data_IF_223310703136
#
_entry.id   IF_223310703136
#
_cell.length_a   1.000
_cell.length_b   1.000
_cell.length_c   1.000
_cell.angle_alpha   90.00
_cell.angle_beta   90.00
_cell.angle_gamma   90.00
#
_symmetry.space_group_name_H-M   'P 1'
#
loop_
_entity.id
_entity.type
_entity.pdbx_description
1 polymer ?
#
# COMPACT_ATOMS: atom_id res chain seq x y z
N UNK A 1 21.97 24.83 -5.00
CA UNK A 1 21.11 23.50 -4.55
C UNK A 1 19.54 23.80 -4.77
N UNK A 2 19.39 22.91 -5.24
CA UNK A 2 17.38 23.21 -5.39
C UNK A 2 17.02 22.88 -4.31
N UNK A 3 15.99 23.89 -3.85
CA UNK A 3 14.91 24.07 -2.37
C UNK A 3 14.42 23.10 -2.12
N UNK A 4 14.83 21.86 -1.25
CA UNK A 4 13.74 20.83 -0.43
C UNK A 4 12.52 21.07 -0.52
N UNK A 5 11.82 21.37 -1.29
CA UNK A 5 10.25 21.41 -1.56
C UNK A 5 10.17 20.77 0.01
N UNK A 6 9.27 21.28 1.21
CA UNK A 6 8.77 20.74 2.17
C UNK A 6 7.67 19.45 1.83
N UNK A 7 8.17 18.43 1.55
CA UNK A 7 7.16 17.19 0.66
C UNK A 7 6.68 16.76 2.01
N UNK A 8 5.44 17.39 2.38
CA UNK A 8 4.46 17.01 3.56
C UNK A 8 4.82 15.31 2.89
N UNK A 9 4.86 14.57 4.71
CA UNK A 9 5.55 13.62 4.32
C UNK A 9 3.58 12.85 3.65
N UNK A 10 3.80 11.72 2.71
CA UNK A 10 2.78 11.43 2.61
C UNK A 10 2.08 10.04 3.43
N UNK A 11 0.56 10.26 3.58
CA UNK A 11 -0.06 9.57 4.66
C UNK A 11 0.83 8.16 5.01
N UNK A 12 0.54 7.73 5.72
CA UNK A 12 1.49 6.28 6.09
C UNK A 12 0.56 5.79 6.10
N UNK A 13 0.62 4.31 5.69
CA UNK A 13 0.21 3.19 5.10
C UNK A 13 0.19 2.34 6.42
N UNK A 14 -0.66 2.61 7.55
CA UNK A 14 -1.01 1.57 8.96
C UNK A 14 0.22 2.08 9.54
N UNK A 15 0.66 3.43 9.26
CA UNK A 15 2.06 3.96 10.22
C UNK A 15 3.15 3.11 9.76
N UNK A 16 3.89 2.09 9.55
CA UNK A 16 4.57 1.65 8.75
C UNK A 16 5.48 1.42 7.43
N UNK A 17 4.33 2.00 6.28
CA UNK A 17 4.31 1.86 4.91
C UNK A 17 4.58 2.97 4.48
N UNK A 18 5.48 3.73 3.31
CA UNK A 18 4.73 5.10 2.84
C UNK A 18 3.93 4.81 1.67
N UNK A 19 2.83 5.79 1.74
CA UNK A 19 1.98 5.63 0.36
C UNK A 19 2.11 6.43 -0.49
N UNK A 20 1.54 6.17 -1.30
CA UNK A 20 1.71 6.68 -3.08
C UNK A 20 1.02 8.21 -2.44
N UNK A 21 0.25 8.84 -1.89
CA UNK A 21 -0.38 9.71 -1.65
C UNK A 21 -1.57 9.62 -1.43
N UNK A 22 -2.68 10.54 -1.45
CA UNK A 22 -4.14 10.27 -1.11
C UNK A 22 -4.46 9.22 -2.77
N UNK A 23 -5.63 9.00 -2.44
CA UNK A 23 -6.55 8.34 -3.26
C UNK A 23 -6.93 9.45 -4.50
N UNK A 24 -7.04 9.26 -5.52
CA UNK A 24 -7.78 10.22 -6.74
C UNK A 24 -8.95 9.82 -6.80
N UNK A 25 -9.85 10.98 -7.54
CA UNK A 25 -10.86 11.15 -7.70
C UNK A 25 -11.37 9.53 -8.41
N UNK A 26 -12.34 8.96 -7.89
CA UNK A 26 -12.73 7.71 -8.22
C UNK A 26 -11.96 6.46 -7.43
N UNK A 27 -11.48 6.68 -6.56
CA UNK A 27 -10.55 5.60 -5.59
C UNK A 27 -9.49 5.14 -6.67
N UNK A 28 -8.83 5.68 -7.14
CA UNK A 28 -7.53 5.16 -8.38
C UNK A 28 -6.29 5.79 -7.70
N UNK A 29 -5.42 4.79 -7.47
CA UNK A 29 -4.20 4.71 -6.97
C UNK A 29 -3.03 4.73 -8.41
N UNK A 30 -1.89 5.22 -7.93
CA UNK A 30 -0.83 4.92 -8.96
C UNK A 30 -0.76 3.46 -9.36
N UNK A 31 -0.17 2.80 -10.01
CA UNK A 31 0.18 1.43 -10.17
C UNK A 31 1.20 0.91 -9.69
N UNK A 32 0.89 -0.28 -8.41
CA UNK A 32 1.07 -0.49 -7.39
C UNK A 32 0.62 -0.17 -6.40
N UNK A 33 -0.15 0.20 -6.06
CA UNK A 33 -1.32 1.29 -5.07
C UNK A 33 -2.54 0.65 -4.97
N UNK A 34 -3.21 0.51 -4.17
CA UNK A 34 -4.92 0.49 -3.81
C UNK A 34 -5.27 1.70 -2.81
N UNK A 35 -6.61 1.89 -2.81
CA UNK A 35 -7.31 3.18 -2.23
C UNK A 35 -7.58 2.43 -0.97
N UNK A 36 -6.71 2.94 -0.10
CA UNK A 36 -7.60 2.43 1.03
C UNK A 36 -8.80 3.12 2.18
N UNK A 37 -9.58 2.56 2.94
CA UNK A 37 -11.16 2.79 3.40
C UNK A 37 -10.54 4.19 3.97
N UNK A 38 -9.07 4.90 4.33
CA UNK A 38 -8.52 6.00 4.51
C UNK A 38 -8.20 6.74 3.68
N UNK A 39 -8.84 6.60 2.64
CA UNK A 39 -8.34 7.83 1.24
C UNK A 39 -7.21 7.70 1.13
N UNK A 40 -6.06 6.53 1.46
CA UNK A 40 -5.00 6.70 1.39
C UNK A 40 -4.57 5.56 0.24
N UNK A 41 -3.13 6.34 -0.48
CA UNK A 41 -2.96 5.05 -1.58
C UNK A 41 -1.89 4.11 -1.28
N UNK A 42 -2.00 2.89 -0.35
CA UNK A 42 -1.38 2.01 0.24
C UNK A 42 -1.14 0.55 -0.76
N UNK A 43 0.00 0.05 -0.82
CA UNK A 43 0.21 -1.20 -1.82
C UNK A 43 -0.39 -2.65 -1.22
N UNK A 44 -0.79 -2.18 -0.18
CA UNK A 44 -1.90 -2.90 0.47
C UNK A 44 -3.23 -2.75 1.08
N UNK A 45 -4.42 -3.04 1.13
CA UNK A 45 -5.58 -2.12 1.48
C UNK A 45 -5.21 -2.18 3.03
N UNK A 46 -4.89 -2.80 3.63
CA UNK A 46 -4.46 -3.17 5.28
C UNK A 46 -3.48 -3.26 5.08
N UNK A 47 -2.56 -2.93 6.90
CA UNK A 47 -1.23 -3.18 7.09
C UNK A 47 -0.23 -2.61 6.00
N UNK A 48 0.67 -3.82 5.91
CA UNK A 48 2.14 -3.18 5.25
C UNK A 48 2.73 -4.32 4.62
N UNK A 49 3.42 -4.62 3.09
CA UNK A 49 3.77 -5.05 2.66
C UNK A 49 4.92 -5.42 3.31
N UNK A 50 5.35 -7.18 3.41
CA UNK A 50 5.91 -8.47 3.99
C UNK A 50 7.55 -8.49 2.97
N UNK A 51 6.97 -7.67 1.98
CA UNK A 51 7.83 -8.49 0.59
C UNK A 51 7.37 -9.04 -0.56
N UNK A 52 7.77 -9.53 -1.59
CA UNK A 52 7.46 -9.82 -2.89
C UNK A 52 6.88 -11.48 -2.49
N UNK A 53 5.88 -11.80 -3.58
CA UNK A 53 5.27 -13.02 -3.73
C UNK A 53 6.68 -14.62 -3.80
N UNK A 54 6.47 -14.91 -3.09
CA UNK A 54 7.45 -16.33 -3.55
C UNK A 54 6.42 -16.86 -4.25
N UNK A 55 6.65 -17.56 -5.16
CA UNK A 55 5.99 -18.65 -6.37
C UNK A 55 4.61 -18.74 -6.08
N UNK A 56 4.01 -17.46 -6.04
CA UNK A 56 2.55 -16.84 -5.99
C UNK A 56 2.19 -17.45 -4.77
N UNK A 57 3.20 -17.58 -3.67
CA UNK A 57 2.26 -18.23 -2.69
C UNK A 57 3.37 -16.91 -1.73
N UNK A 58 2.06 -16.28 -0.43
CA UNK A 58 2.70 -15.48 0.74
C UNK A 58 2.41 -16.37 2.18
N UNK A 59 3.10 -15.99 3.08
CA UNK A 59 2.78 -16.73 4.24
C UNK A 59 1.18 -16.86 4.90
N UNK A 60 1.08 -17.52 5.90
CA UNK A 60 -0.22 -17.56 6.60
C UNK A 60 -0.76 -15.90 6.48
N UNK A 61 -1.99 -15.75 6.53
CA UNK A 61 -2.21 -14.38 6.61
C UNK A 61 -2.48 -13.30 5.35
N UNK A 62 -1.53 -13.27 4.79
CA UNK A 62 -0.87 -12.83 3.66
C UNK A 62 -1.08 -13.15 1.96
N UNK A 63 -1.83 -12.09 1.11
CA UNK A 63 -2.48 -12.52 0.20
C UNK A 63 -1.02 -11.64 -1.07
N UNK A 64 -0.75 -12.71 -2.03
CA UNK A 64 -0.55 -12.28 -3.62
C UNK A 64 -1.27 -10.85 -3.73
N UNK A 65 -0.84 -9.84 -3.63
CA UNK A 65 -1.61 -8.72 -4.89
C UNK A 65 -0.94 -8.86 -6.29
N UNK A 66 -1.45 -7.89 -7.24
CA UNK A 66 -1.67 -7.52 -8.51
C UNK A 66 -0.30 -7.28 -8.52
N UNK A 67 0.38 -6.53 -7.94
CA UNK A 67 1.94 -6.53 -8.09
C UNK A 67 2.76 -6.84 -7.50
N UNK A 68 2.42 -8.16 -7.49
CA UNK A 68 3.67 -9.32 -6.51
C UNK A 68 3.95 -9.18 -5.47
N UNK A 69 3.24 -8.68 -4.76
CA UNK A 69 3.65 -8.22 -3.22
C UNK A 69 2.46 -8.65 -2.51
N UNK A 70 3.05 -9.48 -1.34
CA UNK A 70 2.36 -10.17 0.17
C UNK A 70 1.92 -8.95 1.10
N UNK A 71 0.60 -8.83 0.31
CA UNK A 71 -0.31 -8.13 1.65
C UNK A 71 -1.01 -8.99 2.43
N UNK A 72 -1.46 -8.29 3.93
CA UNK A 72 -2.47 -8.70 4.84
C UNK A 72 -3.56 -8.72 4.14
N UNK A 73 -4.70 -9.66 4.07
CA UNK A 73 -5.60 -9.48 3.64
C UNK A 73 -5.92 -9.56 4.85
N UNK A 74 -7.57 -8.94 5.24
CA UNK A 74 -8.54 -9.04 5.96
C UNK A 74 -8.96 -10.47 6.22
N UNK A 75 -8.29 -11.37 6.97
CA UNK A 75 -9.24 -12.33 7.37
C UNK A 75 -10.03 -11.58 8.25
N UNK A 76 -10.98 -11.56 8.16
CA UNK A 76 -12.49 -10.77 7.98
C UNK A 76 -13.95 -11.66 8.49
N UNK A 77 -14.08 -12.52 8.31
CA UNK A 77 -15.21 -13.59 9.34
C UNK A 77 -15.33 -14.43 10.24
#
# INVERSE_FOLDING_TARGET
>A
LPPTGRRKPNPLCDGREASAGYCQAAGVCPVGFTCTTSNVCCRCLYGTSIGPCVNSKCPDNYQCNINNECCPYQVGK
#
